data_IF_565454493704
#
_entry.id   IF_565454493704
#
_cell.length_a   1.000
_cell.length_b   1.000
_cell.length_c   1.000
_cell.angle_alpha   90.00
_cell.angle_beta   90.00
_cell.angle_gamma   90.00
#
_symmetry.space_group_name_H-M   'P 1'
#
loop_
_entity.id
_entity.type
_entity.pdbx_description
1 polymer ?
#
# COMPACT_ATOMS: atom_id res chain seq x y z
N UNK A 1 15.15 4.86 14.22
CA UNK A 1 16.36 4.24 13.61
C UNK A 1 15.72 3.57 11.95
N UNK A 2 16.20 4.29 11.59
CA UNK A 2 16.06 3.93 9.97
C UNK A 2 16.50 2.69 9.48
N UNK A 3 15.85 2.08 8.64
CA UNK A 3 16.31 0.51 8.43
C UNK A 3 17.37 0.95 7.02
N UNK A 4 18.42 0.17 7.08
CA UNK A 4 19.19 0.33 5.61
C UNK A 4 18.63 -0.53 4.89
N UNK A 5 17.31 -0.18 3.74
CA UNK A 5 17.17 -1.06 2.73
C UNK A 5 18.92 -0.85 1.74
N UNK A 6 18.71 -2.55 1.45
CA UNK A 6 19.67 -2.82 0.69
C UNK A 6 18.87 -1.74 -0.86
N UNK A 7 20.04 -0.74 -1.43
CA UNK A 7 19.62 -0.75 -2.92
C UNK A 7 19.67 -1.86 -4.10
N UNK A 8 19.01 -2.63 -4.20
CA UNK A 8 18.82 -3.42 -5.45
C UNK A 8 18.92 -2.84 -6.90
N UNK A 9 19.18 -3.09 -7.95
CA UNK A 9 19.30 -2.68 -9.08
C UNK A 9 17.68 -2.43 -9.56
N UNK A 10 17.50 -0.75 -10.11
CA UNK A 10 16.53 -0.21 -9.92
C UNK A 10 15.13 -0.87 -10.74
N UNK A 11 15.83 -1.39 -12.21
CA UNK A 11 14.77 -1.95 -13.27
C UNK A 11 14.35 -3.08 -13.46
N UNK A 12 15.25 -3.94 -12.75
CA UNK A 12 14.86 -5.30 -12.86
C UNK A 12 14.25 -5.91 -11.84
N UNK A 13 14.03 -5.33 -10.82
CA UNK A 13 12.95 -5.27 -9.44
C UNK A 13 11.91 -4.82 -9.59
N UNK A 14 11.86 -3.46 -10.43
CA UNK A 14 10.19 -2.47 -10.69
C UNK A 14 9.51 -3.68 -11.69
N UNK A 15 9.65 -4.15 -12.76
CA UNK A 15 8.92 -5.31 -13.38
C UNK A 15 9.27 -6.34 -12.97
N UNK A 16 9.52 -7.00 -11.99
CA UNK A 16 9.49 -8.31 -11.34
C UNK A 16 8.38 -8.04 -10.09
N UNK A 17 8.36 -6.73 -9.61
CA UNK A 17 7.38 -6.51 -8.73
C UNK A 17 5.90 -6.33 -9.25
N UNK A 18 6.40 -5.75 -10.30
CA UNK A 18 5.01 -5.29 -10.93
C UNK A 18 4.34 -6.71 -11.81
N UNK A 19 5.26 -8.00 -12.25
CA UNK A 19 4.67 -9.13 -12.81
C UNK A 19 3.93 -9.60 -11.17
N UNK A 20 4.41 -9.85 -9.81
CA UNK A 20 4.03 -10.48 -9.05
C UNK A 20 2.71 -9.87 -8.66
N UNK A 21 2.42 -8.65 -8.32
CA UNK A 21 1.19 -8.11 -8.00
C UNK A 21 -0.16 -8.26 -9.04
N UNK A 22 0.68 -8.23 -10.50
CA UNK A 22 -0.41 -8.30 -11.68
C UNK A 22 -0.86 -9.86 -11.28
N UNK A 23 -0.16 -10.72 -10.86
CA UNK A 23 -0.02 -12.68 -10.61
C UNK A 23 -1.06 -12.50 -9.70
N UNK A 24 -1.27 -11.90 -8.54
CA UNK A 24 -1.71 -11.76 -7.41
C UNK A 24 -3.38 -11.24 -7.09
N UNK A 25 -3.10 -10.59 -7.76
CA UNK A 25 -4.17 -8.69 -7.95
C UNK A 25 -5.64 -9.50 -7.32
N UNK A 26 -6.21 -10.12 -7.86
CA UNK A 26 -7.40 -10.97 -7.71
C UNK A 26 -7.64 -11.80 -6.60
N UNK A 27 -6.48 -12.38 -5.85
CA UNK A 27 -6.66 -13.09 -4.44
C UNK A 27 -5.63 -12.32 -3.61
N UNK A 28 -4.90 -11.08 -3.49
CA UNK A 28 -4.31 -10.14 -2.79
C UNK A 28 -5.11 -10.02 -1.28
N UNK A 29 -6.30 -9.52 -1.60
CA UNK A 29 -6.59 -8.85 0.42
C UNK A 29 -6.95 -10.62 0.97
N UNK A 30 -7.30 -11.94 0.18
CA UNK A 30 -7.31 -12.89 0.60
C UNK A 30 -5.74 -13.19 1.24
N UNK A 31 -4.54 -13.15 0.72
CA UNK A 31 -3.13 -13.46 0.74
C UNK A 31 -3.10 -12.51 1.86
N UNK A 32 -2.94 -11.41 1.91
CA UNK A 32 -2.80 -10.95 3.14
C UNK A 32 -3.74 -10.66 4.37
N UNK A 33 -4.78 -11.63 4.28
CA UNK A 33 -5.94 -11.85 5.60
C UNK A 33 -4.98 -13.37 6.16
N UNK A 34 -4.75 -14.23 5.14
CA UNK A 34 -3.44 -15.36 5.76
C UNK A 34 -2.58 -15.10 6.35
N UNK A 35 -1.84 -13.92 5.57
CA UNK A 35 -0.39 -14.20 6.16
C UNK A 35 -0.45 -13.43 7.75
N UNK A 36 -1.61 -12.28 7.60
CA UNK A 36 -1.20 -11.44 9.14
C UNK A 36 -2.34 -11.92 9.84
N UNK A 37 -3.08 -12.86 9.81
CA UNK A 37 -3.92 -13.73 10.58
C UNK A 37 -5.39 -12.63 10.66
N UNK A 38 -5.59 -11.64 9.57
CA UNK A 38 -6.54 -10.43 9.38
C UNK A 38 -5.99 -9.50 10.28
N UNK A 39 -4.96 -9.26 11.10
CA UNK A 39 -4.34 -7.89 11.46
C UNK A 39 -3.94 -7.07 10.77
N UNK A 40 -4.04 -6.94 9.32
CA UNK A 40 -3.81 -5.88 8.43
C UNK A 40 -4.88 -4.65 8.28
N UNK A 41 -6.31 -5.64 8.38
CA UNK A 41 -7.56 -4.99 8.67
C UNK A 41 -7.39 -3.88 9.66
N UNK A 42 -7.21 -4.85 11.20
CA UNK A 42 -6.98 -3.67 12.32
C UNK A 42 -6.09 -2.76 11.97
N UNK A 43 -5.27 -3.03 11.47
CA UNK A 43 -3.74 -2.23 10.98
C UNK A 43 -4.41 -0.53 10.60
N UNK A 44 -5.30 -1.22 9.38
CA UNK A 44 -5.52 0.30 8.76
C UNK A 44 -6.90 1.08 9.17
N UNK A 45 -7.43 -0.16 9.83
CA UNK A 45 -8.85 0.80 10.48
C UNK A 45 -8.31 1.78 11.87
N UNK A 46 -6.79 1.29 12.38
CA UNK A 46 -5.87 2.44 13.15
C UNK A 46 -5.60 3.50 12.39
N UNK A 47 -4.65 3.21 10.89
CA UNK A 47 -4.88 4.63 9.86
C UNK A 47 -6.14 5.24 9.72
N UNK A 48 -7.12 4.95 9.35
CA UNK A 48 -8.44 5.42 9.18
C UNK A 48 -8.70 6.55 10.62
N UNK A 49 -8.42 6.00 11.42
CA UNK A 49 -9.06 6.73 12.89
C UNK A 49 -7.94 7.57 13.42
N UNK A 50 -6.91 7.30 12.74
CA UNK A 50 -5.56 8.80 12.89
C UNK A 50 -5.40 9.83 12.28
N UNK A 51 -5.88 9.28 10.87
CA UNK A 51 -6.54 10.31 9.71
C UNK A 51 -7.34 11.27 10.34
N UNK A 52 -8.31 11.17 10.98
CA UNK A 52 -8.78 12.33 11.64
C UNK A 52 -9.95 12.90 10.47
N UNK A 53 -9.93 12.69 9.36
CA UNK A 53 -10.23 12.60 7.89
C UNK A 53 -11.65 13.77 9.02
N UNK A 54 -11.93 15.05 8.24
CA UNK A 54 -13.43 15.84 8.31
C UNK A 54 -14.05 15.85 6.88
N UNK A 55 -14.83 16.58 6.99
CA UNK A 55 -15.91 16.17 5.78
C UNK A 55 -15.07 17.47 4.86
N UNK A 56 -14.76 16.98 4.07
CA UNK A 56 -14.25 18.39 2.37
C UNK A 56 -13.21 18.32 2.22
N UNK A 57 -12.70 17.43 3.72
CA UNK A 57 -10.88 17.24 3.19
C UNK A 57 -10.83 15.84 2.02
N UNK A 58 -9.68 16.72 1.45
CA UNK A 58 -9.32 16.14 0.11
C UNK A 58 -7.92 14.90 0.12
N UNK A 59 -8.15 13.39 -0.25
CA UNK A 59 -7.33 12.48 0.75
C UNK A 59 -6.30 11.88 -0.58
N UNK A 60 -5.01 11.66 -0.44
CA UNK A 60 -4.65 10.43 -1.70
C UNK A 60 -4.05 9.30 -0.75
N UNK A 61 -4.35 8.10 -1.37
CA UNK A 61 -3.48 6.77 -1.41
C UNK A 61 -3.14 6.16 -2.36
N UNK A 62 -1.71 6.72 -1.56
CA UNK A 62 -0.71 5.99 -2.93
C UNK A 62 -0.24 4.59 -2.65
N UNK A 63 0.01 4.15 -3.69
CA UNK A 63 -0.08 2.76 -3.90
C UNK A 63 -1.01 1.96 -3.19
N UNK A 64 -2.20 2.50 -3.24
CA UNK A 64 -3.67 2.03 -3.25
C UNK A 64 -3.82 0.46 -3.31
N UNK A 65 -3.63 -0.16 -4.55
CA UNK A 65 -3.63 -1.61 -4.47
C UNK A 65 -5.01 -1.86 -5.13
N UNK A 66 -5.32 -2.89 -4.39
CA UNK A 66 -6.85 -3.06 -4.61
C UNK A 66 -8.04 -2.01 -3.89
N UNK A 67 -7.50 -1.32 -3.36
CA UNK A 67 -8.19 0.23 -2.94
C UNK A 67 -9.07 -0.17 -1.61
N UNK A 68 -8.53 -1.04 -0.63
CA UNK A 68 -9.22 -1.38 0.62
C UNK A 68 -9.37 -0.25 1.72
N UNK A 69 -7.85 0.21 1.66
CA UNK A 69 -7.61 1.76 2.06
C UNK A 69 -8.25 3.00 2.14
N UNK A 70 -8.25 3.42 0.60
CA UNK A 70 -8.99 4.03 0.20
C UNK A 70 -10.77 3.76 0.22
N UNK A 71 -11.43 2.88 0.02
CA UNK A 71 -12.33 2.70 0.45
C UNK A 71 -13.06 2.81 2.02
N UNK A 72 -12.07 2.49 2.68
CA UNK A 72 -12.09 3.07 4.48
C UNK A 72 -12.60 4.29 4.37
N UNK A 73 -11.35 5.33 3.82
CA UNK A 73 -11.53 6.69 3.66
C UNK A 73 -12.85 7.13 3.14
N UNK A 74 -13.00 6.60 1.78
CA UNK A 74 -14.80 6.92 1.00
C UNK A 74 -15.73 6.81 2.62
N UNK A 75 -15.88 5.89 3.09
CA UNK A 75 -16.79 6.22 4.30
C UNK A 75 -16.41 6.83 5.20
N UNK A 76 -15.61 7.97 5.46
CA UNK A 76 -15.80 8.46 6.01
C UNK A 76 -15.89 10.25 5.04
N UNK A 77 -17.13 9.85 4.32
CA UNK A 77 -17.61 10.98 3.01
C UNK A 77 -16.75 12.48 2.76
N UNK A 78 -14.63 11.80 2.66
CA UNK A 78 -14.17 12.43 2.16
C UNK A 78 -13.81 12.15 0.39
N UNK A 79 -13.44 13.07 -0.06
CA UNK A 79 -12.98 12.74 -1.21
C UNK A 79 -12.06 11.95 -2.07
N UNK A 80 -11.30 10.85 -2.01
CA UNK A 80 -10.56 10.58 -1.98
C UNK A 80 -10.24 9.80 -3.44
N UNK A 81 -8.63 10.17 -3.60
CA UNK A 81 -7.79 10.03 -5.23
C UNK A 81 -7.15 8.49 -4.35
N UNK A 82 -7.55 6.97 -5.36
CA UNK A 82 -6.37 5.85 -5.09
C UNK A 82 -5.23 5.64 -6.24
N UNK A 83 -4.32 6.23 -6.20
CA UNK A 83 -3.17 6.06 -6.98
C UNK A 83 -2.82 4.63 -7.00
N UNK A 84 -2.36 4.05 -8.13
CA UNK A 84 -1.13 2.86 -8.01
C UNK A 84 -0.77 2.81 -9.55
N UNK A 85 0.37 2.19 -9.64
CA UNK A 85 0.99 2.02 -11.03
C UNK A 85 0.61 0.60 -11.39
N UNK A 86 0.02 -0.46 -11.04
CA UNK A 86 0.03 -1.97 -11.73
C UNK A 86 -1.96 -1.51 -11.76
N UNK A 87 -1.72 -1.80 -13.13
CA UNK A 87 -3.15 -1.34 -13.58
C UNK A 87 -4.29 -2.70 -13.20
N UNK A 88 -4.02 -4.12 -13.47
CA UNK A 88 -4.79 -5.13 -12.57
C UNK A 88 -5.04 -4.86 -11.56
N UNK A 89 -4.37 -4.38 -10.22
CA UNK A 89 -4.55 -4.05 -9.14
C UNK A 89 -5.78 -2.60 -8.93
N UNK A 90 -5.62 -1.86 -10.03
CA UNK A 90 -6.76 -1.00 -10.20
C UNK A 90 -7.79 -1.24 -10.66
N UNK A 91 -8.06 -2.53 -11.46
CA UNK A 91 -9.32 -2.75 -11.99
C UNK A 91 -9.86 -3.59 -10.58
N UNK A 92 -9.58 -4.80 -9.64
CA UNK A 92 -9.66 -5.23 -8.74
C UNK A 92 -10.50 -4.05 -7.87
N UNK A 93 -9.63 -2.53 -7.93
CA UNK A 93 -10.64 -1.95 -6.51
C UNK A 93 -11.38 -1.31 -7.42
N UNK A 94 -11.76 -0.85 -8.79
CA UNK A 94 -12.60 0.03 -9.72
C UNK A 94 -13.61 -1.21 -8.97
N UNK A 95 -13.85 -2.31 -9.52
CA UNK A 95 -15.21 -3.20 -9.24
C UNK A 95 -15.65 -3.33 -7.65
N UNK A 96 -14.07 -2.75 -6.66
CA UNK A 96 -14.80 -2.96 -5.26
C UNK A 96 -15.31 -1.31 -4.97
N UNK A 97 -15.06 -0.33 -5.51
CA UNK A 97 -15.25 1.03 -5.47
C UNK A 97 -16.90 1.16 -6.28
N UNK A 98 -16.87 0.76 -7.45
CA UNK A 98 -18.29 0.48 -8.17
C UNK A 98 -19.90 -0.18 -7.56
N UNK A 99 -19.62 -0.29 -5.92
CA UNK A 99 -20.68 -0.95 -5.74
C UNK A 99 -21.86 0.14 -5.30
N UNK A 100 -23.09 0.24 -4.65
CA UNK A 100 -24.05 1.32 -4.96
C UNK A 100 -23.44 2.31 -3.78
N UNK A 101 -22.56 1.88 -2.50
CA UNK A 101 -22.85 2.57 -1.69
C UNK A 101 -21.38 3.29 -1.53
N UNK A 102 -20.66 3.64 -2.37
CA UNK A 102 -19.34 3.90 -2.79
C UNK A 102 -19.48 5.24 -3.27
N UNK A 103 -19.35 5.94 -2.62
CA UNK A 103 -19.61 8.31 -2.79
C UNK A 103 -17.89 8.40 -2.69
N UNK A 104 -17.76 9.22 -4.43
CA UNK A 104 -16.72 9.60 -4.92
C UNK A 104 -15.10 9.22 -4.38
N UNK A 105 -14.82 8.15 -4.92
CA UNK A 105 -13.79 7.81 -5.00
C UNK A 105 -13.03 8.03 -5.88
N UNK A 106 -11.90 8.61 -7.27
CA UNK A 106 -11.33 8.21 -8.21
C UNK A 106 -10.23 7.32 -8.38
N UNK A 107 -9.71 6.58 -9.17
CA UNK A 107 -8.74 5.89 -9.35
C UNK A 107 -8.11 6.07 -9.87
N UNK A 108 -6.73 6.65 -10.60
CA UNK A 108 -5.52 6.61 -11.03
C UNK A 108 -4.39 5.90 -11.24
N UNK A 109 -4.12 5.38 -12.53
CA UNK A 109 -2.72 4.69 -12.70
C UNK A 109 -1.57 5.81 -12.98
N UNK A 110 -0.43 5.93 -12.31
CA UNK A 110 0.16 6.66 -12.08
C UNK A 110 1.68 6.81 -11.61
N UNK A 111 2.63 7.34 -11.14
CA UNK A 111 4.01 6.99 -10.51
C UNK A 111 3.90 7.70 -9.70
N UNK A 112 4.67 6.80 -8.16
CA UNK A 112 4.35 7.42 -7.06
C UNK A 112 5.51 8.92 -7.05
N UNK A 113 6.65 8.49 -7.83
CA UNK A 113 7.77 9.33 -8.23
C UNK A 113 7.39 10.91 -9.57
N UNK A 114 6.34 10.73 -9.81
CA UNK A 114 6.25 11.89 -10.45
C UNK A 114 4.09 11.72 -10.43
N UNK A 115 3.90 12.97 -9.16
CA UNK A 115 2.43 12.57 -9.08
C UNK A 115 1.86 13.68 -9.98
N UNK A 116 0.34 13.22 -10.51
CA UNK A 116 -0.14 14.84 -11.62
C UNK A 116 -0.69 15.60 -10.72
N UNK A 117 -0.64 15.77 -9.89
CA UNK A 117 -1.45 16.63 -9.34
C UNK A 117 -0.72 17.88 -8.99
N UNK A 118 -1.31 19.10 -8.59
CA UNK A 118 -0.39 20.46 -8.40
C UNK A 118 -0.06 20.21 -6.67
N UNK A 119 0.66 21.55 -6.48
CA UNK A 119 1.15 21.50 -5.12
C UNK A 119 0.00 21.38 -4.28
N UNK A 120 -0.10 21.49 -2.65
CA UNK A 120 -0.89 21.56 -1.80
C UNK A 120 -2.28 21.20 -2.56
N UNK A 121 -2.25 20.03 -2.53
CA UNK A 121 -3.47 19.70 -3.12
C UNK A 121 -4.41 18.97 -2.28
N UNK A 122 -3.38 18.36 -1.30
CA UNK A 122 -4.58 17.54 -0.42
C UNK A 122 -4.22 17.67 1.03
N UNK A 123 -5.24 17.05 2.06
CA UNK A 123 -4.98 17.46 3.13
C UNK A 123 -4.54 16.07 4.12
N UNK A 124 -4.92 15.01 3.36
CA UNK A 124 -4.08 13.63 3.91
C UNK A 124 -3.68 13.05 2.85
N UNK A 125 -2.19 11.98 2.97
CA UNK A 125 -2.00 11.58 1.94
C UNK A 125 -1.92 10.26 2.62
N UNK A 126 -2.00 9.08 2.06
CA UNK A 126 -1.52 7.66 3.17
C UNK A 126 -1.15 7.11 1.91
N UNK A 127 -0.24 6.00 2.37
CA UNK A 127 0.58 5.18 1.82
C UNK A 127 0.44 3.56 2.89
N UNK A 128 0.27 2.44 2.00
CA UNK A 128 -0.10 1.69 2.80
C UNK A 128 0.29 0.18 2.44
N UNK A 129 1.87 -0.58 2.43
CA UNK A 129 2.54 -1.73 2.37
C UNK A 129 3.18 -1.39 1.09
N UNK A 130 2.73 0.01 0.63
CA UNK A 130 3.71 0.62 -0.69
C UNK A 130 5.21 1.39 -0.63
N UNK A 131 5.27 1.51 0.23
CA UNK A 131 6.56 2.62 0.24
C UNK A 131 7.87 1.70 0.03
N UNK A 132 7.93 0.47 0.40
CA UNK A 132 8.85 -0.41 0.32
C UNK A 132 9.27 -0.35 -1.30
N UNK A 133 8.48 -0.54 -2.10
CA UNK A 133 7.79 -0.61 -3.29
C UNK A 133 8.29 0.09 -4.41
N UNK A 134 8.33 0.97 -3.80
CA UNK A 134 8.70 3.01 -4.83
C UNK A 134 10.79 2.30 -4.43
N UNK A 135 10.73 2.37 -6.28
CA UNK A 135 12.22 2.38 -6.40
C UNK A 135 13.19 3.63 -5.84
N UNK A 136 12.56 4.42 -6.03
CA UNK A 136 13.68 6.20 -4.97
C UNK A 136 12.55 6.34 -3.73
N UNK A 137 12.69 6.03 -2.81
CA UNK A 137 11.81 6.49 -1.86
C UNK A 137 11.53 8.04 -1.14
N UNK A 138 13.08 8.50 -1.59
CA UNK A 138 13.21 9.53 -1.51
C UNK A 138 12.80 10.80 -2.29
N UNK A 139 12.56 10.53 -3.37
CA UNK A 139 12.00 11.12 -4.55
C UNK A 139 10.39 10.93 -4.53
N UNK A 140 9.97 9.77 -4.15
CA UNK A 140 8.60 9.74 -3.47
C UNK A 140 7.99 10.68 -2.69
N UNK A 141 8.56 10.33 -1.25
CA UNK A 141 8.25 11.12 -0.37
C UNK A 141 8.25 12.78 -0.82
N UNK A 142 9.19 13.36 -1.22
CA UNK A 142 9.49 14.90 -2.10
C UNK A 142 7.81 14.60 -2.38
N UNK A 143 7.97 14.28 -3.42
CA UNK A 143 6.34 14.33 -4.28
C UNK A 143 5.11 14.64 -3.71
N UNK A 144 5.55 13.52 -2.16
CA UNK A 144 4.29 13.89 -1.29
C UNK A 144 4.28 15.19 -0.44
N UNK A 145 5.13 15.29 -0.16
CA UNK A 145 5.61 16.86 0.98
C UNK A 145 4.85 17.40 -0.38
N UNK A 146 5.21 17.60 -1.52
CA UNK A 146 4.60 18.51 -2.49
C UNK A 146 3.03 18.97 -2.78
N UNK A 147 2.95 17.73 -2.66
CA UNK A 147 0.72 17.62 -2.73
C UNK A 147 0.60 18.38 -2.03
N UNK A 148 1.30 17.44 -0.51
CA UNK A 148 0.18 17.96 0.50
C UNK A 148 0.36 19.52 0.93
N UNK A 149 -1.02 20.07 0.98
CA UNK A 149 -1.06 20.95 1.80
C UNK A 149 -0.20 21.49 3.12
N UNK A 150 -0.42 23.08 3.62
CA UNK A 150 0.44 23.64 4.88
C UNK A 150 -0.49 22.93 6.26
N UNK A 151 -0.17 22.37 6.86
CA UNK A 151 -0.68 21.34 7.92
C UNK A 151 -1.71 20.31 8.00
N UNK A 152 -0.99 19.89 6.06
CA UNK A 152 -1.47 18.63 5.78
C UNK A 152 -0.79 17.10 6.40
N UNK A 153 -1.59 15.91 6.56
CA UNK A 153 -1.31 14.83 7.65
C UNK A 153 -0.66 13.85 6.32
N UNK A 154 0.56 12.95 6.59
CA UNK A 154 1.24 11.87 5.92
C UNK A 154 0.63 10.75 7.06
N UNK A 155 0.24 9.53 6.65
CA UNK A 155 0.43 8.93 7.74
C UNK A 155 1.02 7.17 6.21
N UNK A 156 1.69 6.59 7.23
CA UNK A 156 2.54 5.54 6.55
C UNK A 156 2.40 4.33 7.14
N UNK A 157 1.90 3.17 6.66
CA UNK A 157 1.44 2.17 6.86
C UNK A 157 2.68 1.00 6.74
N UNK A 158 3.32 0.40 7.39
CA UNK A 158 4.75 -0.39 6.80
C UNK A 158 4.86 -1.93 7.13
N UNK A 159 5.45 -2.51 7.13
CA UNK A 159 6.14 -4.02 8.09
C UNK A 159 7.25 -3.55 9.22
N UNK A 160 7.29 -3.48 10.25
CA UNK A 160 8.31 -3.12 11.06
C UNK A 160 9.23 -4.42 11.67
N UNK A 161 10.26 -4.45 12.29
CA UNK A 161 11.09 -5.61 12.49
C UNK A 161 10.58 -5.97 14.34
N UNK A 162 10.20 -6.80 14.83
CA UNK A 162 10.15 -6.51 16.36
C UNK A 162 11.39 -6.14 16.72
N UNK A 163 10.78 -5.22 17.99
CA UNK A 163 12.25 -4.96 18.84
C UNK A 163 12.79 -5.85 19.62
N UNK A 164 11.98 -6.79 20.31
CA UNK A 164 12.26 -8.16 21.00
C UNK A 164 13.00 -9.42 20.54
N UNK A 165 14.15 -9.67 20.34
CA UNK A 165 14.88 -10.42 19.92
C UNK A 165 14.29 -12.28 19.79
N UNK A 166 13.87 -12.50 20.62
CA UNK A 166 13.10 -14.35 20.37
C UNK A 166 11.96 -13.56 19.43
N UNK A 167 10.88 -12.37 19.82
CA UNK A 167 9.68 -12.42 18.85
C UNK A 167 10.07 -12.41 16.96
N UNK A 168 11.37 -11.40 17.18
CA UNK A 168 11.94 -11.45 15.92
C UNK A 168 12.43 -12.26 15.34
N UNK A 169 12.90 -13.70 16.37
CA UNK A 169 13.47 -14.98 15.78
C UNK A 169 12.31 -15.74 15.66
N UNK A 170 11.38 -15.78 15.95
CA UNK A 170 10.23 -16.40 15.75
C UNK A 170 9.23 -15.63 14.19
N UNK A 171 9.60 -14.90 13.95
CA UNK A 171 8.68 -14.09 13.23
C UNK A 171 9.70 -14.06 12.33
N UNK A 172 11.08 -14.45 11.68
CA UNK A 172 11.70 -14.87 10.82
C UNK A 172 11.40 -16.26 10.25
N UNK A 173 11.40 -17.24 11.62
CA UNK A 173 11.34 -18.45 11.15
C UNK A 173 9.36 -18.75 10.87
N UNK A 174 9.01 -18.10 11.03
CA UNK A 174 7.41 -17.95 10.38
C UNK A 174 7.83 -17.21 8.70
N UNK A 175 8.13 -16.00 8.32
CA UNK A 175 8.55 -16.04 7.18
C UNK A 175 8.87 -17.32 6.52
N UNK A 176 10.31 -17.81 6.55
CA UNK A 176 10.90 -18.36 5.96
C UNK A 176 10.24 -19.85 5.75
N UNK A 177 9.74 -20.31 6.68
CA UNK A 177 8.67 -21.33 6.47
C UNK A 177 7.11 -21.26 5.33
N UNK A 178 6.55 -19.89 6.10
CA UNK A 178 5.31 -19.41 5.51
C UNK A 178 5.54 -18.97 4.20
N UNK A 179 6.26 -18.22 4.25
CA UNK A 179 6.28 -17.38 2.57
C UNK A 179 6.10 -18.31 1.22
N UNK A 180 7.28 -19.59 1.58
CA UNK A 180 7.58 -19.96 0.00
C UNK A 180 6.15 -21.16 -0.18
N UNK A 181 5.77 -21.12 1.19
CA UNK A 181 4.40 -22.51 1.05
C UNK A 181 3.06 -21.11 0.02
N UNK A 182 3.22 -19.96 0.61
CA UNK A 182 2.33 -19.19 -0.13
C UNK A 182 2.43 -18.49 -1.69
N UNK A 183 3.81 -18.76 -1.69
CA UNK A 183 4.42 -18.50 -3.13
C UNK A 183 4.34 -19.67 -3.95
N UNK A 184 4.81 -20.81 -3.73
CA UNK A 184 3.82 -22.09 -4.32
C UNK A 184 2.43 -22.42 -4.89
N UNK A 185 1.75 -22.17 -3.26
CA UNK A 185 0.31 -22.27 -3.54
C UNK A 185 -0.68 -20.88 -4.56
N UNK A 186 -0.02 -19.66 -4.24
CA UNK A 186 -0.64 -18.89 -4.66
C UNK A 186 0.02 -18.11 -6.42
N UNK A 187 1.14 -18.26 -6.70
CA UNK A 187 2.18 -17.79 -7.34
C UNK A 187 2.81 -19.08 -8.55
N UNK A 188 2.38 -20.52 -8.08
CA UNK A 188 3.14 -21.77 -8.69
C UNK A 188 4.97 -21.10 -8.23
N UNK A 189 5.45 -20.33 -7.57
CA UNK A 189 6.74 -19.98 -7.46
C UNK A 189 7.03 -19.53 -6.25
N UNK A 190 7.92 -20.75 -5.23
CA UNK A 190 8.65 -20.70 -3.98
C UNK A 190 8.75 -19.27 -3.90
N UNK A 191 9.68 -18.61 -4.62
CA UNK A 191 10.19 -17.52 -4.23
C UNK A 191 9.85 -15.84 -4.66
N UNK A 192 8.08 -16.32 -5.31
CA UNK A 192 7.50 -14.66 -5.70
C UNK A 192 7.76 -14.15 -4.13
N UNK A 193 7.81 -14.44 -2.97
CA UNK A 193 7.51 -13.82 -1.46
C UNK A 193 8.92 -13.52 -1.14
N UNK A 194 10.04 -13.88 -1.29
CA UNK A 194 11.04 -13.65 -0.98
C UNK A 194 11.89 -12.47 -0.99
N UNK A 195 11.35 -11.70 -1.65
CA UNK A 195 11.58 -9.80 -1.00
C UNK A 195 10.73 -9.32 -0.25
N UNK A 196 9.68 -9.62 0.55
CA UNK A 196 9.59 -9.17 1.50
C UNK A 196 9.78 -9.47 2.84
#
# INVERSE_FOLDING_TARGET
KIISLCIMNNKENKEKVDSLFTSIAARYDLINDIQSFGLHRLWKQRIVKMASLIEGEDALDICCGTGDLALRLVKRNTRVVGLDMNRPMLNVALNQLSRPQSISATLLQADALALPFNSSSFDLVTIAYGLRNVSDYQVGLLEVLRVLKPGGRLLILDFGKPSNWVIRKLYYLYLKLVLPVFGLIFCGKPDAYAYI
#
